data_IF_291878891855
#
_entry.id   IF_291878891855
#
_cell.length_a   1.000
_cell.length_b   1.000
_cell.length_c   1.000
_cell.angle_alpha   90.00
_cell.angle_beta   90.00
_cell.angle_gamma   90.00
#
_symmetry.space_group_name_H-M   'P 1'
#
loop_
_entity.id
_entity.type
_entity.pdbx_description
1 polymer ?
#
# COMPACT_ATOMS: atom_id res chain seq x y z
N UNK A 1 5.56 -0.47 -18.67
CA UNK A 1 5.53 0.65 -17.00
C UNK A 1 6.39 -0.18 -15.87
N UNK A 2 6.60 -1.13 -15.44
CA UNK A 2 8.29 -1.42 -14.53
C UNK A 2 9.97 -0.75 -15.00
N UNK A 3 10.45 -1.18 -16.47
CA UNK A 3 11.30 -0.87 -17.49
C UNK A 3 11.19 0.89 -17.37
N UNK A 4 10.20 1.69 -16.80
CA UNK A 4 9.84 3.03 -16.78
C UNK A 4 10.43 3.79 -15.26
N UNK A 5 10.53 2.97 -14.39
CA UNK A 5 10.85 3.48 -12.92
C UNK A 5 12.15 2.91 -12.81
N UNK A 6 12.96 3.88 -11.70
CA UNK A 6 14.06 4.18 -11.76
C UNK A 6 14.94 3.21 -10.76
N UNK A 7 16.11 2.64 -11.40
CA UNK A 7 16.89 1.87 -11.03
C UNK A 7 18.26 2.52 -10.52
N UNK A 8 18.25 3.76 -10.13
CA UNK A 8 19.35 4.47 -9.08
C UNK A 8 18.47 4.45 -7.83
N UNK A 9 17.13 4.59 -7.40
CA UNK A 9 16.69 4.51 -6.35
C UNK A 9 15.75 2.87 -6.14
N UNK A 10 15.77 2.95 -4.22
CA UNK A 10 14.59 2.43 -4.07
C UNK A 10 13.24 2.85 -4.56
N UNK A 11 12.06 1.81 -4.71
CA UNK A 11 10.73 1.94 -5.12
C UNK A 11 9.84 1.31 -3.70
N UNK A 12 9.44 2.74 -3.20
CA UNK A 12 8.16 2.10 -2.50
C UNK A 12 6.50 1.95 -2.92
N UNK A 13 6.17 1.12 -2.79
CA UNK A 13 4.39 0.61 -3.72
C UNK A 13 3.67 0.88 -2.61
N UNK A 14 2.46 1.60 -2.77
CA UNK A 14 1.82 2.31 -2.22
C UNK A 14 0.63 1.53 -2.89
N UNK A 15 -0.26 0.94 -1.76
CA UNK A 15 -1.57 0.58 -2.18
C UNK A 15 -2.52 1.10 -1.52
N UNK A 16 -3.51 2.51 -2.83
CA UNK A 16 -3.88 3.01 -2.25
C UNK A 16 -5.41 2.67 -2.47
N UNK A 17 -6.62 1.73 -1.66
CA UNK A 17 -7.60 1.67 -1.73
C UNK A 17 -8.42 2.58 -1.07
N UNK A 18 -9.66 3.33 -2.29
CA UNK A 18 -10.72 3.97 -1.33
C UNK A 18 -12.19 2.99 -1.80
N UNK A 19 -11.90 1.86 -2.08
CA UNK A 19 -13.17 0.71 -2.53
C UNK A 19 -14.67 1.20 -1.75
N UNK A 20 -15.30 0.62 -2.09
CA UNK A 20 -16.67 0.65 -1.69
C UNK A 20 -16.85 0.78 -0.53
N UNK A 21 -17.56 1.43 0.34
CA UNK A 21 -18.32 1.48 1.64
C UNK A 21 -19.62 0.67 1.20
N UNK A 22 -19.09 -0.96 0.75
CA UNK A 22 -20.69 -1.34 0.82
C UNK A 22 -21.34 -1.34 1.80
N UNK A 23 -22.51 -0.82 2.11
CA UNK A 23 -23.40 -1.25 3.26
C UNK A 23 -23.32 -2.34 4.25
N UNK A 24 -22.29 -2.51 5.59
CA UNK A 24 -22.23 -3.09 6.06
C UNK A 24 -20.87 -3.83 6.20
N UNK A 25 -20.18 -3.64 5.47
CA UNK A 25 -18.25 -3.37 5.32
C UNK A 25 -17.80 -2.53 6.59
N UNK A 26 -17.24 -3.40 7.52
CA UNK A 26 -16.44 -2.46 8.56
C UNK A 26 -15.26 -2.02 8.10
N UNK A 27 -14.59 -2.20 7.15
CA UNK A 27 -13.06 -1.40 6.93
C UNK A 27 -13.13 0.04 6.87
N UNK A 28 -11.69 0.31 7.84
CA UNK A 28 -11.07 1.72 7.87
C UNK A 28 -10.88 2.15 6.59
N UNK A 29 -11.57 3.65 6.30
CA UNK A 29 -11.51 4.18 5.50
C UNK A 29 -9.89 4.66 5.65
N UNK A 30 -8.65 4.22 5.84
CA UNK A 30 -7.93 4.67 5.27
C UNK A 30 -6.82 6.17 4.83
N UNK A 31 -8.01 6.26 3.78
CA UNK A 31 -7.30 7.74 3.14
C UNK A 31 -8.08 8.85 3.97
N UNK A 32 -8.97 8.62 5.15
CA UNK A 32 -9.70 9.59 5.75
C UNK A 32 -9.36 9.77 7.46
N UNK A 33 -7.92 8.83 7.53
CA UNK A 33 -7.62 9.29 8.84
C UNK A 33 -5.88 9.13 9.12
N UNK A 34 -5.56 9.69 7.71
CA UNK A 34 -4.22 10.66 7.63
C UNK A 34 -2.94 9.06 7.97
N UNK A 35 -3.42 7.53 7.62
CA UNK A 35 -3.02 6.42 7.64
C UNK A 35 -1.60 6.36 6.49
N UNK A 36 -1.82 6.79 4.81
CA UNK A 36 -0.80 6.70 4.36
C UNK A 36 0.20 8.17 4.51
N UNK A 37 0.25 9.11 5.05
CA UNK A 37 0.84 10.04 5.45
C UNK A 37 1.79 9.64 6.39
N UNK A 38 1.30 9.21 7.77
CA UNK A 38 2.23 8.43 8.91
C UNK A 38 3.03 7.32 8.23
N UNK A 39 2.79 6.40 7.03
CA UNK A 39 3.07 5.32 6.20
C UNK A 39 4.32 5.92 5.49
N UNK A 40 4.18 6.85 5.04
CA UNK A 40 5.66 7.21 3.90
C UNK A 40 6.40 8.16 5.23
N UNK A 41 6.54 8.49 5.66
CA UNK A 41 7.13 8.90 7.48
C UNK A 41 8.17 8.04 7.78
N UNK A 42 7.60 6.42 7.58
CA UNK A 42 8.54 5.33 7.84
C UNK A 42 9.22 4.78 6.84
N UNK A 43 9.53 6.31 5.44
CA UNK A 43 10.73 6.31 4.93
C UNK A 43 11.64 7.32 4.77
N UNK A 44 11.25 8.50 5.45
CA UNK A 44 11.85 9.85 5.31
C UNK A 44 13.51 9.64 5.59
N UNK A 45 13.89 8.37 6.17
CA UNK A 45 15.71 8.24 6.30
C UNK A 45 16.04 7.68 4.72
N UNK A 46 15.31 7.50 3.43
CA UNK A 46 15.49 7.21 2.17
C UNK A 46 14.90 8.20 1.20
N UNK A 47 15.85 8.39 0.04
CA UNK A 47 15.88 8.53 -1.14
C UNK A 47 15.05 7.79 -1.88
N UNK A 48 13.62 7.75 -1.96
CA UNK A 48 12.65 7.00 -2.43
C UNK A 48 11.95 7.71 -3.82
N UNK A 49 11.16 6.44 -4.92
CA UNK A 49 10.28 7.01 -5.46
C UNK A 49 9.01 6.52 -4.82
N UNK A 50 7.91 7.10 -4.64
CA UNK A 50 6.31 5.82 -4.12
C UNK A 50 5.40 5.85 -5.40
N UNK A 51 5.23 4.78 -5.66
CA UNK A 51 4.80 4.16 -6.43
C UNK A 51 3.54 3.79 -6.19
N UNK A 52 2.44 4.62 -6.71
CA UNK A 52 1.18 4.03 -6.16
C UNK A 52 0.07 3.41 -7.37
N UNK A 53 -0.43 2.49 -6.73
CA UNK A 53 -1.20 1.67 -7.17
C UNK A 53 -2.50 1.29 -6.63
N UNK A 54 -3.62 1.54 -7.69
CA UNK A 54 -5.07 1.77 -6.85
C UNK A 54 -5.93 1.16 -7.82
N UNK A 55 -7.16 1.17 -7.90
CA UNK A 55 -8.31 0.70 -8.32
C UNK A 55 -9.10 2.01 -8.67
N UNK A 56 -8.57 3.09 -8.01
CA UNK A 56 -9.01 4.80 -8.34
C UNK A 56 -7.79 5.25 -9.03
N UNK A 57 -6.99 4.97 -9.97
CA UNK A 57 -5.89 5.87 -10.32
C UNK A 57 -6.44 7.67 -10.05
N UNK A 58 -7.41 8.22 -10.65
CA UNK A 58 -7.66 9.26 -11.28
C UNK A 58 -7.77 10.06 -10.06
N UNK A 59 -8.61 9.25 -8.86
CA UNK A 59 -8.55 9.89 -7.62
C UNK A 59 -6.89 10.06 -6.60
N UNK A 60 -6.07 9.63 -7.26
CA UNK A 60 -4.76 9.21 -6.44
C UNK A 60 -4.07 10.44 -6.81
N UNK A 61 -4.41 10.71 -8.19
CA UNK A 61 -3.67 11.88 -9.04
C UNK A 61 -3.94 13.16 -8.68
N UNK A 62 -5.41 13.30 -8.30
CA UNK A 62 -6.34 14.85 -7.86
C UNK A 62 -5.92 15.03 -6.79
N UNK A 63 -5.98 13.73 -5.42
CA UNK A 63 -5.64 13.95 -4.25
C UNK A 63 -4.28 13.54 -3.16
N UNK A 64 -3.71 12.51 -3.93
CA UNK A 64 -2.63 12.39 -3.78
C UNK A 64 -1.45 13.27 -4.02
N UNK A 65 -1.08 14.22 -2.94
CA UNK A 65 0.23 14.88 -3.20
C UNK A 65 1.77 14.72 -2.48
N UNK A 66 1.85 13.58 -2.77
CA UNK A 66 3.11 12.98 -2.06
C UNK A 66 4.46 13.07 -2.84
N UNK A 67 5.17 13.47 -1.64
CA UNK A 67 6.66 14.15 -1.93
C UNK A 67 6.76 12.75 -3.11
N UNK A 68 7.73 13.22 -4.35
CA UNK A 68 8.64 12.08 -5.23
C UNK A 68 7.23 10.57 -5.70
N UNK A 69 6.49 10.73 -6.21
CA UNK A 69 5.58 9.87 -6.50
C UNK A 69 4.82 9.92 -7.50
N UNK A 70 4.56 8.65 -8.56
CA UNK A 70 3.80 8.25 -9.47
C UNK A 70 2.68 7.43 -9.54
N UNK A 71 1.48 7.51 -10.04
CA UNK A 71 0.66 7.09 -10.00
C UNK A 71 0.76 5.93 -11.12
N UNK A 72 0.46 4.67 -10.60
CA UNK A 72 0.58 3.15 -11.96
C UNK A 72 -0.91 3.51 -12.82
N UNK A 73 -1.06 3.34 -14.04
CA UNK A 73 -1.62 3.41 -15.21
C UNK A 73 -2.62 2.23 -14.51
N UNK A 74 -3.82 2.30 -15.18
CA UNK A 74 -4.75 1.39 -15.11
C UNK A 74 -4.21 -0.11 -15.78
N UNK A 75 -4.32 -1.20 -15.54
CA UNK A 75 -3.54 -2.51 -15.67
C UNK A 75 -5.12 -4.08 -14.87
N UNK A 76 -4.66 -5.02 -15.51
CA UNK A 76 -5.17 -6.21 -14.88
C UNK A 76 -4.68 -6.15 -13.47
N UNK A 77 -5.32 -6.72 -12.50
CA UNK A 77 -5.18 -7.05 -11.04
C UNK A 77 -3.76 -7.89 -10.95
N UNK A 78 -3.59 -8.76 -11.76
CA UNK A 78 -2.23 -9.60 -11.60
C UNK A 78 -0.62 -8.14 -12.55
N UNK A 79 -0.84 -7.65 -13.00
CA UNK A 79 0.12 -6.50 -13.31
C UNK A 79 0.45 -5.72 -11.98
N UNK A 80 -0.97 -5.32 -11.21
CA UNK A 80 -0.79 -4.20 -10.32
C UNK A 80 -0.27 -5.07 -9.01
N UNK A 81 -0.61 -6.39 -8.87
CA UNK A 81 -0.08 -7.39 -7.81
C UNK A 81 1.49 -7.59 -8.25
N UNK A 82 2.27 -7.86 -9.50
CA UNK A 82 3.23 -7.63 -9.91
C UNK A 82 4.13 -6.67 -9.67
N UNK A 83 3.68 -5.41 -9.92
CA UNK A 83 4.22 -4.30 -9.62
C UNK A 83 4.52 -4.23 -8.35
N UNK A 84 3.34 -4.06 -7.05
CA UNK A 84 3.49 -4.58 -5.97
C UNK A 84 4.99 -5.21 -5.50
N UNK A 85 4.57 -6.70 -5.67
CA UNK A 85 5.30 -7.59 -5.19
C UNK A 85 6.92 -7.31 -5.76
N UNK A 86 7.41 -6.60 -6.52
CA UNK A 86 8.48 -6.66 -7.25
C UNK A 86 9.44 -5.07 -6.66
N UNK A 87 8.73 -4.04 -5.80
CA UNK A 87 8.80 -3.28 -5.60
C UNK A 87 9.80 -3.72 -4.24
N UNK A 88 10.54 -2.64 -3.77
CA UNK A 88 12.17 -2.83 -2.73
C UNK A 88 11.22 -2.79 -1.22
N UNK A 89 10.37 -1.92 -1.28
CA UNK A 89 9.27 -1.83 -0.36
C UNK A 89 8.14 -1.19 -0.11
N UNK A 90 7.11 -1.98 0.64
CA UNK A 90 5.68 -1.64 0.52
C UNK A 90 4.77 -0.77 1.69
N UNK A 91 3.95 -0.16 0.83
CA UNK A 91 2.86 0.51 1.77
C UNK A 91 1.59 -0.01 1.90
N UNK A 92 1.12 -1.14 2.80
CA UNK A 92 -0.36 -2.18 2.26
C UNK A 92 -1.33 -1.32 2.51
N UNK A 93 -2.66 -1.49 1.70
CA UNK A 93 -3.85 -1.23 2.38
C UNK A 93 -4.40 -2.64 3.40
N UNK A 94 -6.02 -2.32 4.33
CA UNK A 94 -6.38 -3.21 4.65
C UNK A 94 -6.70 -4.19 3.41
N UNK A 95 -6.29 -4.78 2.78
CA UNK A 95 -6.47 -5.33 1.98
C UNK A 95 -5.50 -6.80 1.72
N UNK A 96 -6.03 -7.83 1.81
CA UNK A 96 -5.61 -9.18 1.43
C UNK A 96 -4.86 -9.22 0.08
N UNK A 97 -5.59 -8.31 -0.80
CA UNK A 97 -4.01 -8.06 -2.24
C UNK A 97 -2.40 -7.97 -1.79
N UNK A 98 -2.54 -6.86 -1.18
CA UNK A 98 -1.27 -5.89 -0.99
C UNK A 98 -0.83 -6.70 0.36
N UNK A 99 -1.63 -7.33 1.72
CA UNK A 99 -0.60 -8.20 1.95
C UNK A 99 -0.15 -9.43 1.51
N UNK A 100 -0.77 -10.17 0.41
CA UNK A 100 0.25 -11.22 0.00
C UNK A 100 1.03 -10.58 -0.99
N UNK A 101 0.92 -8.82 -1.43
CA UNK A 101 1.77 -8.75 -2.01
C UNK A 101 3.53 -8.41 -1.12
N UNK A 102 3.01 -8.05 0.01
CA UNK A 102 4.02 -8.14 0.71
C UNK A 102 4.81 -9.23 1.74
N UNK A 103 3.96 -10.58 1.35
CA UNK A 103 4.15 -11.31 1.88
C UNK A 103 5.69 -12.27 0.49
N UNK A 104 5.29 -11.91 -0.56
CA UNK A 104 6.43 -12.48 -1.66
C UNK A 104 7.39 -11.24 -1.74
N UNK A 105 7.05 -10.40 -1.28
CA UNK A 105 8.39 -9.26 -1.12
C UNK A 105 9.19 -9.63 0.05
N UNK A 106 9.01 -10.10 1.11
CA UNK A 106 9.40 -10.59 2.29
C UNK A 106 10.73 -10.98 2.36
N UNK A 107 10.91 -11.93 1.00
CA UNK A 107 12.25 -12.66 0.70
C UNK A 107 13.20 -11.63 0.51
N UNK A 108 13.01 -10.69 -0.47
CA UNK A 108 13.82 -9.31 -0.72
C UNK A 108 14.23 -8.59 0.18
N UNK A 109 13.93 -8.66 1.65
CA UNK A 109 14.64 -8.03 2.64
C UNK A 109 14.17 -6.47 2.93
N UNK A 110 12.36 -6.07 2.50
CA UNK A 110 12.37 -4.83 2.26
C UNK A 110 11.51 -4.84 3.16
N UNK A 111 11.36 -3.21 3.78
CA UNK A 111 9.61 -3.22 5.03
C UNK A 111 8.31 -3.02 4.32
N UNK A 112 8.23 -3.41 4.87
CA UNK A 112 6.61 -3.37 4.70
C UNK A 112 5.42 -2.45 5.67
N UNK A 113 5.33 -1.55 5.55
CA UNK A 113 3.89 -0.94 6.30
C UNK A 113 2.90 -0.99 6.21
N UNK A 114 2.05 -1.62 7.71
CA UNK A 114 0.56 -1.74 7.64
C UNK A 114 -0.52 -1.11 8.42
N UNK A 115 -1.57 -1.15 8.31
CA UNK A 115 -2.54 -0.40 9.19
C UNK A 115 -2.65 -0.96 10.33
N UNK A 116 -2.67 -0.66 11.46
CA UNK A 116 -2.68 -1.11 12.69
C UNK A 116 -3.97 -1.21 12.83
N UNK A 117 -5.05 -0.83 12.15
CA UNK A 117 -6.64 -1.16 12.60
C UNK A 117 -6.86 -1.09 10.88
N UNK A 118 -7.81 -2.13 10.54
CA UNK A 118 -8.31 -2.86 9.57
C UNK A 118 -9.36 -2.49 9.18
N UNK A 119 -10.34 -2.43 10.71
CA UNK A 119 -11.94 -2.06 10.97
C UNK A 119 -12.33 -1.11 11.42
N UNK A 120 -13.36 -0.53 11.31
CA UNK A 120 -13.94 0.14 12.36
C UNK A 120 -14.29 -0.74 13.61
N UNK A 121 -14.80 0.29 14.84
CA UNK A 121 -15.11 -0.21 16.15
C UNK A 121 -16.83 -0.87 15.78
N UNK A 122 -16.40 -2.51 16.26
CA UNK A 122 -17.67 -3.28 16.00
C UNK A 122 -17.75 -3.98 14.29
N UNK A 123 -16.44 -3.86 14.01
CA UNK A 123 -16.05 -4.74 12.60
C UNK A 123 -15.21 -6.39 13.13
N UNK A 124 -16.17 -7.33 12.68
CA UNK A 124 -15.10 -8.29 13.18
C UNK A 124 -13.39 -8.39 12.56
N UNK A 125 -12.87 -8.43 13.51
CA UNK A 125 -11.16 -9.03 13.45
C UNK A 125 -10.96 -10.34 12.98
N UNK A 126 -11.24 -10.72 12.12
CA UNK A 126 -10.94 -12.05 11.60
C UNK A 126 -9.13 -12.15 11.64
N UNK A 127 -9.01 -12.85 12.48
CA UNK A 127 -7.40 -13.12 13.15
C UNK A 127 -6.88 -14.19 12.16
N UNK A 128 -7.13 -14.37 11.16
CA UNK A 128 -6.64 -14.92 9.94
C UNK A 128 -5.00 -13.91 9.47
N UNK A 129 -5.12 -13.07 10.03
CA UNK A 129 -3.59 -12.31 9.42
C UNK A 129 -2.41 -12.46 10.19
N UNK A 130 -1.27 -13.39 9.89
CA UNK A 130 -0.47 -13.68 10.41
C UNK A 130 0.26 -12.06 10.35
N UNK A 131 0.10 -11.34 11.24
CA UNK A 131 0.80 -10.11 11.53
C UNK A 131 2.42 -10.45 11.98
N UNK A 132 2.87 -10.56 10.68
CA UNK A 132 4.43 -10.50 10.77
C UNK A 132 5.54 -9.55 11.91
N UNK A 133 6.01 -10.28 12.47
CA UNK A 133 6.48 -9.34 13.64
C UNK A 133 7.63 -8.13 12.96
N UNK A 134 8.30 -7.67 12.19
CA UNK A 134 8.93 -7.31 11.37
C UNK A 134 7.96 -6.36 10.43
N UNK A 135 7.09 -6.01 10.44
CA UNK A 135 6.19 -5.27 9.47
C UNK A 135 5.86 -3.90 10.53
N UNK A 136 6.11 -3.26 10.22
CA UNK A 136 6.14 -1.86 10.75
C UNK A 136 4.00 -1.25 10.91
N UNK A 137 4.14 -1.17 11.94
CA UNK A 137 2.47 -0.60 11.78
C UNK A 137 1.79 0.88 12.28
N UNK A 138 1.22 1.24 11.72
CA UNK A 138 0.55 2.81 11.97
C UNK A 138 -0.73 3.35 11.97
#
# INVERSE_FOLDING_TARGET
>A
MWERLPHDRPVVACHVRRGETAAGTHWLKLSEIGYYERALECFSDLDVLFLLVSDEPDWCRANCRWPNSVVAEAAPAAVHFGLLARCDHLIIANSTFSWWAAWFQEPRGGRAVGPKQWYTPGGFDDAEQERRPHWIEV
#
